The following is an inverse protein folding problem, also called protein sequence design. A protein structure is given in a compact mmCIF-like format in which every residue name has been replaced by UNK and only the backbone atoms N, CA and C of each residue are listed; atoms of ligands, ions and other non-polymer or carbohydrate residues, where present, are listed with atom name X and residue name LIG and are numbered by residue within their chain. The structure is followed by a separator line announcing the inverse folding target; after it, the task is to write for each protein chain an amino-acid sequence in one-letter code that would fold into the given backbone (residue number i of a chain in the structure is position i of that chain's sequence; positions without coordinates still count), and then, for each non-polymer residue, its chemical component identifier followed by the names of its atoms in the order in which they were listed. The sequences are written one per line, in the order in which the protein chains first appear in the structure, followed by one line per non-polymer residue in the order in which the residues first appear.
data_IF_085581657027
#
_entry.id   IF_085581657027
#
_cell.length_a   1.000
_cell.length_b   1.000
_cell.length_c   1.000
_cell.angle_alpha   90.00
_cell.angle_beta   90.00
_cell.angle_gamma   90.00
#
_symmetry.space_group_name_H-M   'P 1'
#
loop_
_entity.id
_entity.type
_entity.pdbx_description
1 polymer ?
#
# COMPACT_ATOMS: atom_id res chain seq x y z
N UNK A 1 -24.14 -14.98 10.68
CA UNK A 1 -24.01 -13.66 10.67
C UNK A 1 -23.06 -13.10 9.84
N UNK A 2 -23.99 -12.05 8.75
CA UNK A 2 -23.18 -11.52 8.01
C UNK A 2 -22.59 -10.28 8.04
N UNK A 3 -21.32 -10.24 8.31
CA UNK A 3 -20.40 -8.88 8.57
C UNK A 3 -20.31 -7.87 7.45
N UNK A 4 -21.06 -6.71 8.31
CA UNK A 4 -20.68 -5.70 7.04
C UNK A 4 -19.53 -5.32 6.69
N UNK A 5 -18.98 -5.30 5.23
CA UNK A 5 -17.60 -5.05 4.70
C UNK A 5 -16.69 -3.86 5.62
N UNK A 6 -17.30 -3.06 6.12
CA UNK A 6 -16.75 -2.08 7.16
C UNK A 6 -16.13 -2.53 8.25
N UNK A 7 -17.03 -3.39 9.15
CA UNK A 7 -16.81 -3.98 10.56
C UNK A 7 -15.10 -4.52 10.15
N UNK A 8 -14.85 -5.18 9.05
CA UNK A 8 -13.62 -6.24 8.64
C UNK A 8 -12.43 -4.64 8.78
N UNK A 9 -12.67 -3.22 8.22
CA UNK A 9 -11.65 -2.32 8.35
C UNK A 9 -11.59 -1.44 9.35
N UNK A 10 -12.30 -0.99 10.06
CA UNK A 10 -11.71 -0.48 11.25
C UNK A 10 -13.02 -1.34 12.61
N UNK A 11 -12.27 -1.23 13.59
CA UNK A 11 -12.66 -0.98 14.88
C UNK A 11 -13.46 -0.23 15.64
N UNK A 12 -14.00 -0.43 16.86
CA UNK A 12 -15.06 0.34 17.20
C UNK A 12 -14.50 2.23 17.96
N UNK A 13 -13.36 2.21 18.11
CA UNK A 13 -12.35 3.35 18.42
C UNK A 13 -11.96 3.85 17.05
N UNK A 14 -12.17 3.45 15.95
CA UNK A 14 -11.88 3.90 14.44
C UNK A 14 -10.11 3.91 13.85
N UNK A 15 -9.87 2.91 14.67
CA UNK A 15 -8.19 2.19 14.47
C UNK A 15 -8.57 0.78 13.42
N UNK A 16 -7.45 0.70 12.43
CA UNK A 16 -7.22 -0.43 11.63
C UNK A 16 -7.16 -1.58 12.28
N UNK A 17 -8.77 -2.22 11.42
CA UNK A 17 -8.38 -3.94 12.95
C UNK A 17 -7.04 -4.77 12.53
N UNK A 18 -7.16 -5.87 13.27
CA UNK A 18 -6.14 -6.95 13.11
C UNK A 18 -6.09 -7.17 12.06
N UNK A 19 -7.29 -7.83 11.39
CA UNK A 19 -7.78 -8.25 10.08
C UNK A 19 -6.77 -7.56 9.30
N UNK A 20 -7.18 -6.42 9.19
CA UNK A 20 -6.62 -5.15 8.11
C UNK A 20 -5.55 -4.90 7.92
N UNK A 21 -4.61 -5.18 9.26
CA UNK A 21 -3.50 -4.71 9.31
C UNK A 21 -2.83 -6.15 8.64
N UNK A 22 -3.14 -7.40 9.08
CA UNK A 22 -3.04 -8.45 7.84
C UNK A 22 -3.09 -8.21 7.14
N UNK A 23 -4.28 -8.16 6.50
CA UNK A 23 -4.71 -7.80 4.90
C UNK A 23 -3.55 -7.31 4.20
N UNK A 24 -2.92 -6.41 4.51
CA UNK A 24 -2.19 -5.11 4.35
C UNK A 24 -0.88 -5.75 4.16
N UNK A 25 -0.62 -6.26 5.05
CA UNK A 25 0.80 -7.27 4.98
C UNK A 25 1.21 -8.19 4.52
N UNK A 26 0.18 -9.18 4.22
CA UNK A 26 0.30 -10.08 3.64
C UNK A 26 -0.50 -10.37 1.89
N UNK A 27 -0.46 -9.14 1.35
CA UNK A 27 -1.53 -9.02 0.22
C UNK A 27 -0.99 -9.38 -0.72
N UNK A 28 -1.69 -10.36 -1.76
CA UNK A 28 -1.16 -10.59 -3.12
C UNK A 28 -2.38 -10.23 -3.77
N UNK A 29 -2.05 -10.01 -4.99
CA UNK A 29 -2.66 -9.41 -6.03
C UNK A 29 -1.33 -8.08 -7.46
N UNK A 30 -2.58 -7.51 -7.58
CA UNK A 30 -2.43 -5.65 -8.14
C UNK A 30 -1.41 -4.86 -7.47
N UNK A 31 -0.68 -3.81 -7.90
CA UNK A 31 -0.36 -2.66 -7.25
C UNK A 31 -1.23 -1.74 -7.05
N UNK A 32 -2.50 -1.55 -8.06
CA UNK A 32 -3.55 -1.33 -8.04
C UNK A 32 -4.85 -1.49 -6.83
N UNK A 33 -4.96 -3.12 -6.89
CA UNK A 33 -5.61 -3.56 -5.74
C UNK A 33 -5.06 -3.58 -4.20
N UNK A 34 -4.05 -3.29 -4.23
CA UNK A 34 -3.27 -3.07 -2.76
C UNK A 34 -3.97 -1.97 -2.55
N UNK A 35 -3.77 -0.46 -3.63
CA UNK A 35 -4.30 0.69 -3.17
C UNK A 35 -5.67 0.62 -2.67
N UNK A 36 -6.67 0.18 -3.52
CA UNK A 36 -7.89 -0.05 -2.78
C UNK A 36 -8.13 -0.45 -1.96
N UNK A 37 -7.22 -1.54 -1.43
CA UNK A 37 -7.44 -2.15 0.03
C UNK A 37 -6.97 -0.71 0.69
N UNK A 38 -5.56 -0.17 0.49
CA UNK A 38 -5.23 1.38 1.55
C UNK A 38 -6.11 2.27 1.69
N UNK A 39 -6.78 2.10 0.79
CA UNK A 39 -7.89 3.34 1.17
C UNK A 39 -9.29 3.11 1.91
N UNK A 40 -9.31 1.71 2.04
CA UNK A 40 -10.54 1.26 2.93
C UNK A 40 -9.95 1.01 4.14
N UNK A 41 -8.61 0.92 4.41
CA UNK A 41 -8.38 0.97 5.59
C UNK A 41 -7.54 2.02 6.88
N UNK A 42 -6.91 2.88 5.20
CA UNK A 42 -6.81 4.24 5.79
C UNK A 42 -7.54 4.81 6.55
N UNK A 43 -7.28 5.81 7.39
CA UNK A 43 -8.30 6.24 8.73
C UNK A 43 -9.23 7.49 7.13
N UNK A 44 -8.87 7.84 6.45
CA UNK A 44 -9.33 9.04 5.77
C UNK A 44 -8.65 8.74 3.95
N UNK A 45 -9.66 7.88 3.13
CA UNK A 45 -9.15 7.53 1.85
C UNK A 45 -8.57 8.81 1.05
N UNK A 46 -8.77 10.11 1.47
CA UNK A 46 -7.83 11.04 0.30
C UNK A 46 -6.45 11.48 1.22
N UNK A 47 -5.79 10.56 1.73
CA UNK A 47 -5.13 10.53 2.28
C UNK A 47 -4.03 9.27 1.58
N UNK A 48 -4.45 8.54 0.95
CA UNK A 48 -3.85 7.74 -0.42
C UNK A 48 -4.39 7.98 -1.75
N UNK A 49 -3.16 8.96 -2.02
CA UNK A 49 -3.08 9.37 -3.47
C UNK A 49 -2.14 8.49 -4.43
N UNK A 50 -2.82 8.67 -5.52
CA UNK A 50 -2.06 7.99 -6.85
C UNK A 50 -2.09 9.03 -8.32
N UNK A 51 -0.92 9.45 -8.72
CA UNK A 51 -0.53 10.28 -9.84
C UNK A 51 0.50 9.33 -11.22
N UNK A 52 -0.08 9.45 -12.21
CA UNK A 52 0.56 8.96 -13.06
C UNK A 52 1.60 9.88 -13.53
N UNK A 53 3.22 9.73 -13.78
CA UNK A 53 4.07 10.44 -13.60
C UNK A 53 4.38 10.10 -15.29
N UNK A 54 5.01 11.57 -15.98
CA UNK A 54 5.46 11.66 -17.09
C UNK A 54 6.27 10.43 -17.71
N UNK A 55 6.92 10.11 -16.66
CA UNK A 55 7.89 8.75 -16.81
C UNK A 55 7.85 7.37 -16.72
N UNK A 56 6.69 7.15 -16.75
CA UNK A 56 6.05 6.00 -16.92
C UNK A 56 5.42 4.93 -15.53
N UNK A 57 5.37 5.79 -14.66
CA UNK A 57 5.44 5.35 -13.04
C UNK A 57 4.05 6.06 -12.71
N UNK A 58 3.46 5.17 -12.04
CA UNK A 58 2.64 5.59 -10.94
C UNK A 58 2.90 5.83 -9.17
N UNK A 59 3.32 6.98 -8.94
CA UNK A 59 3.52 7.56 -7.74
C UNK A 59 2.28 7.51 -6.74
N UNK A 60 2.51 6.79 -5.88
CA UNK A 60 1.90 6.36 -4.42
C UNK A 60 1.90 7.12 -3.36
N UNK A 61 1.53 7.69 -2.60
CA UNK A 61 1.24 8.57 -1.82
C UNK A 61 0.92 8.43 -0.25
N UNK A 62 0.81 7.82 0.80
CA UNK A 62 0.32 7.52 1.64
C UNK A 62 0.68 8.77 2.88
N UNK A 63 -0.08 9.03 3.43
CA UNK A 63 0.04 10.83 4.77
C UNK A 63 -0.75 9.77 5.65
N UNK A 64 0.44 10.00 7.00
CA UNK A 64 0.08 8.81 7.99
C UNK A 64 -1.21 10.71 8.79
N UNK A 65 -0.65 11.53 8.89
CA UNK A 65 -0.63 13.07 9.72
C UNK A 65 -0.26 12.84 10.98
N UNK A 66 0.46 11.70 11.29
CA UNK A 66 0.62 11.52 13.08
C UNK A 66 -0.38 10.94 13.60
N UNK A 67 -1.33 10.08 13.13
CA UNK A 67 -2.14 9.05 13.13
C UNK A 67 -1.73 7.38 13.55
N UNK A 68 -1.56 7.29 14.80
CA UNK A 68 -0.78 5.58 14.98
C UNK A 68 -1.65 4.81 14.10
N UNK A 69 -2.40 4.45 14.05
CA UNK A 69 -3.55 3.72 13.12
C UNK A 69 -2.73 3.62 11.80
N UNK A 70 -2.47 4.74 11.49
CA UNK A 70 -1.98 4.85 9.84
C UNK A 70 -0.42 4.63 10.25
N UNK A 71 0.23 4.71 10.92
CA UNK A 71 1.52 4.49 11.42
C UNK A 71 1.79 2.91 11.59
N UNK A 72 0.97 2.23 12.00
CA UNK A 72 0.56 0.45 12.14
C UNK A 72 0.99 0.17 10.77
N UNK A 73 -0.28 0.56 9.94
CA UNK A 73 -0.89 0.64 8.50
C UNK A 73 1.77 0.66 8.12
N UNK A 74 1.67 1.96 7.67
CA UNK A 74 2.80 1.83 7.37
C UNK A 74 3.69 0.60 7.70
N UNK A 75 3.77 0.39 9.04
CA UNK A 75 5.07 -0.64 9.40
C UNK A 75 4.59 -1.94 8.75
N UNK A 76 3.03 -2.26 8.45
CA UNK A 76 2.92 -3.55 7.91
C UNK A 76 2.89 -3.39 6.19
N UNK A 77 3.09 -2.13 5.66
CA UNK A 77 3.72 -2.14 4.51
C UNK A 77 5.12 -2.29 3.90
N UNK A 78 5.75 -2.17 5.25
CA UNK A 78 6.83 -2.25 5.18
C UNK A 78 7.31 -3.44 5.15
N UNK A 79 6.94 -4.49 6.04
CA UNK A 79 6.96 -5.43 6.15
C UNK A 79 6.67 -6.25 5.04
N UNK A 80 5.61 -6.20 4.36
CA UNK A 80 4.88 -6.88 2.88
C UNK A 80 6.21 -6.28 1.59
N UNK A 81 5.75 -7.96 0.74
CA UNK A 81 6.68 -7.71 -0.53
C UNK A 81 6.03 -6.30 -1.24
N UNK A 82 4.97 -5.74 -1.05
CA UNK A 82 4.61 -4.22 -1.99
C UNK A 82 5.76 -3.46 -1.72
N UNK A 83 5.89 -3.27 -0.03
CA UNK A 83 6.71 -2.15 0.78
C UNK A 83 8.09 -2.58 0.00
N UNK A 84 8.40 -3.62 0.11
CA UNK A 84 10.00 -4.28 -0.24
C UNK A 84 10.57 -3.84 -1.98
N UNK A 85 9.16 -3.82 -2.38
CA UNK A 85 9.40 -3.39 -4.07
C UNK A 85 9.13 -2.58 -4.96
N UNK A 86 8.34 -1.66 -4.13
CA UNK A 86 8.03 -0.54 -4.74
C UNK A 86 8.06 1.25 -3.59
N UNK A 87 8.63 0.93 -2.67
CA UNK A 87 9.23 1.65 -1.13
C UNK A 87 10.40 2.56 -2.19
N UNK A 88 10.10 3.83 -2.57
CA UNK A 88 10.74 5.29 -2.65
C UNK A 88 11.74 6.11 -1.54
N UNK A 89 10.47 6.75 -0.78
CA UNK A 89 10.49 7.43 0.11
C UNK A 89 10.30 7.75 1.57
N UNK A 90 10.87 7.95 2.50
CA UNK A 90 9.44 8.55 3.52
C UNK A 90 10.02 9.92 3.81
N UNK A 91 9.24 11.03 4.50
CA UNK A 91 9.29 11.88 4.66
C UNK A 91 8.86 12.49 5.99
N UNK A 92 9.66 13.22 6.71
CA UNK A 92 8.85 14.48 8.07
C UNK A 92 7.31 14.84 8.09
N UNK A 93 7.00 14.36 8.69
CA UNK A 93 5.56 14.72 8.95
C UNK A 93 4.55 13.77 8.10
N UNK A 94 5.06 12.47 7.68
CA UNK A 94 4.38 11.20 7.43
C UNK A 94 4.20 11.10 6.48
N UNK A 95 4.48 11.44 5.28
CA UNK A 95 4.50 11.22 4.02
C UNK A 95 5.34 9.48 3.68
N UNK A 96 4.91 8.61 2.79
CA UNK A 96 5.30 7.73 2.38
C UNK A 96 5.20 7.40 0.54
N UNK A 97 5.90 7.58 -0.28
CA UNK A 97 6.06 7.08 -1.55
C UNK A 97 6.72 6.40 -1.78
N UNK A 98 5.60 5.48 -2.96
CA UNK A 98 6.19 4.54 -3.59
C UNK A 98 6.20 4.91 -4.89
N UNK A 99 7.01 4.01 -5.37
CA UNK A 99 6.82 4.30 -7.64
C UNK A 99 6.89 2.49 -8.02
N UNK A 100 5.71 2.94 -9.14
CA UNK A 100 4.90 1.82 -9.27
C UNK A 100 5.38 1.84 -10.89
N UNK A 101 6.22 1.05 -11.43
CA UNK A 101 5.75 0.98 -13.20
C UNK A 101 4.71 0.46 -14.03
N UNK A 102 4.72 1.80 -14.69
CA UNK A 102 3.04 1.76 -15.17
C UNK A 102 2.76 0.11 -15.72
N UNK A 103 3.59 -0.31 -16.16
CA UNK A 103 3.11 -1.84 -17.22
C UNK A 103 2.91 -2.79 -16.02
N UNK A 104 3.53 -2.50 -14.54
CA UNK A 104 2.86 -3.24 -13.41
C UNK A 104 1.70 -3.41 -12.52
N UNK A 105 1.48 -1.69 -13.27
CA UNK A 105 -0.09 -1.55 -11.98
C UNK A 105 -0.60 -2.73 -12.41
N UNK A 106 -1.47 -3.41 -13.06
CA UNK A 106 -2.64 -4.36 -12.95
C UNK A 106 -2.08 -5.96 -13.06
N UNK A 107 -1.07 -5.55 -13.16
CA UNK A 107 0.25 -6.61 -12.88
C UNK A 107 0.25 -7.61 -11.45
N UNK A 108 -0.31 -8.54 -11.44
CA UNK A 108 0.15 -9.23 -10.02
C UNK A 108 1.91 -9.27 -9.98
N UNK A 109 1.93 -9.15 -8.48
CA UNK A 109 3.57 -8.73 -8.24
C UNK A 109 3.72 -10.49 -7.23
N UNK A 110 3.55 -11.49 -8.93
CA UNK A 110 3.93 -13.18 -8.05
C UNK A 110 5.52 -12.50 -6.90
N UNK A 111 4.94 -13.41 -6.11
CA UNK A 111 6.51 -13.65 -5.59
C UNK A 111 7.98 -13.92 -6.08
N UNK A 112 8.40 -13.45 -6.64
CA UNK A 112 9.08 -13.59 -7.57
C UNK A 112 10.19 -12.81 -7.36
N UNK A 113 11.55 -13.21 -6.36
CA UNK A 113 12.59 -12.54 -6.13
C UNK A 113 12.93 -11.80 -7.42
N UNK A 114 13.06 -10.78 -7.67
CA UNK A 114 13.11 -9.18 -8.38
C UNK A 114 13.06 -9.76 -10.09
N UNK A 115 12.55 -9.19 -10.97
CA UNK A 115 13.15 -8.97 -12.53
C UNK A 115 14.44 -9.77 -12.24
N UNK A 116 14.54 -10.70 -13.73
CA UNK A 116 15.83 -11.39 -13.81
C UNK A 116 16.51 -9.86 -14.74
N UNK A 117 18.14 -9.47 -13.70
CA UNK A 117 18.82 -8.68 -14.09
C UNK A 117 19.07 -8.93 -15.45
N UNK A 118 18.63 -7.89 -16.26
CA UNK A 118 19.19 -8.00 -17.65
C UNK A 118 20.22 -8.16 -18.02
N UNK A 119 21.39 -8.77 -18.16
CA UNK A 119 22.60 -8.99 -18.41
C UNK A 119 22.49 -8.38 -19.98
N UNK A 120 23.42 -7.32 -19.77
CA UNK A 120 24.11 -6.27 -21.04
C UNK A 120 24.56 -7.11 -22.03
N UNK A 121 24.05 -7.03 -23.39
CA UNK A 121 24.54 -6.88 -24.30
C UNK A 121 25.80 -6.34 -24.67
#
# INVERSE_FOLDING_TARGET
MTVEPREMSYTNDGYPTVEGIAAVQNFSGTPHGFVELLREVWSHEDLVSVHDTDGGVMEIRCVTVGWSGNEELISAIEESMFGLRFWESSHRGGLHVYHVPNHLWFSPFVNQPFPPTKTGE
#
